data_IF_227038536018
#
_entry.id   IF_227038536018
#
_cell.length_a   1.000
_cell.length_b   1.000
_cell.length_c   1.000
_cell.angle_alpha   90.00
_cell.angle_beta   90.00
_cell.angle_gamma   90.00
#
_symmetry.space_group_name_H-M   'P 1'
#
loop_
_entity.id
_entity.type
_entity.pdbx_description
1 polymer ?
#
# COMPACT_ATOMS: atom_id res chain seq x y z
N UNK A 1 54.07 38.40 -13.74
CA UNK A 1 55.67 37.47 -13.48
C UNK A 1 54.55 36.34 -12.34
N UNK A 2 54.49 35.21 -11.73
CA UNK A 2 54.30 34.20 -11.19
C UNK A 2 53.46 34.37 -10.10
N UNK A 3 52.38 33.53 -10.15
CA UNK A 3 51.45 32.25 -10.19
C UNK A 3 51.81 31.78 -8.34
N UNK A 4 50.98 31.43 -7.74
CA UNK A 4 51.26 30.52 -6.79
C UNK A 4 49.35 30.09 -6.88
N UNK A 5 49.16 28.89 -6.80
CA UNK A 5 47.82 28.02 -6.95
C UNK A 5 47.61 27.54 -5.25
N UNK A 6 46.76 27.86 -4.85
CA UNK A 6 46.19 26.73 -3.57
C UNK A 6 44.68 26.25 -3.56
N UNK A 7 44.93 25.07 -3.58
CA UNK A 7 44.23 23.92 -4.26
C UNK A 7 42.84 24.37 -2.83
N UNK A 8 41.30 24.07 -2.91
CA UNK A 8 40.80 23.97 -1.63
C UNK A 8 40.08 22.60 -2.12
N UNK A 9 40.57 21.60 -1.98
CA UNK A 9 39.97 19.87 -1.74
C UNK A 9 39.02 19.70 -0.39
N UNK A 10 37.96 20.19 -0.22
CA UNK A 10 36.83 19.48 0.35
C UNK A 10 37.02 18.18 0.48
N UNK A 11 37.36 17.53 1.78
CA UNK A 11 36.84 16.11 1.69
C UNK A 11 35.67 15.58 2.39
N UNK A 12 34.85 15.08 1.28
CA UNK A 12 33.62 14.29 1.34
C UNK A 12 34.08 13.39 2.55
N UNK A 13 32.90 13.35 4.19
CA UNK A 13 32.86 13.03 5.54
C UNK A 13 31.94 11.67 4.62
N UNK A 14 32.53 10.65 5.04
CA UNK A 14 32.02 8.65 4.70
C UNK A 14 30.95 9.09 6.03
N UNK A 15 29.98 9.39 6.67
CA UNK A 15 29.90 8.23 7.36
C UNK A 15 29.11 6.84 7.37
N UNK A 16 29.32 6.08 8.17
CA UNK A 16 29.09 4.35 8.00
C UNK A 16 27.79 3.92 7.82
N UNK A 17 27.75 3.40 6.97
CA UNK A 17 26.50 2.50 6.26
C UNK A 17 26.34 1.61 7.52
N UNK A 18 24.94 2.00 8.14
CA UNK A 18 24.37 0.76 9.46
C UNK A 18 24.14 -0.25 8.66
N UNK A 19 25.05 -1.48 8.62
CA UNK A 19 24.95 -3.20 8.36
C UNK A 19 23.88 -3.59 9.62
N UNK A 20 22.90 -3.38 10.26
CA UNK A 20 22.05 -4.56 11.09
C UNK A 20 21.37 -5.55 10.42
N UNK A 21 21.03 -6.44 11.02
CA UNK A 21 20.32 -7.60 10.49
C UNK A 21 18.81 -6.93 10.88
N UNK A 22 18.15 -7.32 10.00
CA UNK A 22 16.67 -7.28 9.64
C UNK A 22 15.82 -8.47 10.27
N UNK A 23 14.70 -8.81 10.80
CA UNK A 23 14.04 -10.23 10.63
C UNK A 23 13.89 -11.12 12.18
N UNK A 24 12.99 -10.70 12.73
CA UNK A 24 12.29 -11.70 13.56
C UNK A 24 11.39 -10.66 13.89
N UNK A 25 10.20 -10.86 13.88
CA UNK A 25 8.46 -10.53 14.59
C UNK A 25 9.03 -10.91 15.78
N UNK A 26 9.22 -10.38 16.57
CA UNK A 26 8.87 -10.30 18.73
C UNK A 26 7.68 -9.74 18.42
N UNK A 27 6.87 -10.52 19.31
CA UNK A 27 5.07 -9.61 19.70
C UNK A 27 6.20 -7.98 20.21
N UNK A 28 6.60 -6.89 19.58
CA UNK A 28 7.25 -6.17 19.91
C UNK A 28 6.83 -4.61 18.91
N UNK A 29 6.89 -5.03 17.80
CA UNK A 29 6.55 -3.45 17.07
C UNK A 29 5.45 -3.31 17.57
N UNK A 30 5.54 -1.76 17.79
CA UNK A 30 4.31 -0.93 18.39
C UNK A 30 4.28 -0.24 17.00
N UNK A 31 2.71 -0.35 16.44
CA UNK A 31 2.62 0.54 15.29
C UNK A 31 2.48 2.22 15.80
N UNK A 32 2.34 2.65 17.15
CA UNK A 32 3.17 3.73 17.31
C UNK A 32 4.18 4.29 16.58
N UNK A 33 5.45 3.48 16.23
CA UNK A 33 6.42 3.59 16.09
C UNK A 33 6.14 4.53 14.43
N UNK A 34 5.38 3.60 13.71
CA UNK A 34 4.85 4.28 12.61
C UNK A 34 4.60 6.16 12.06
N UNK A 35 4.18 6.85 13.61
CA UNK A 35 4.22 8.18 13.06
C UNK A 35 5.60 8.56 13.47
N UNK A 36 6.30 8.08 14.43
CA UNK A 36 7.36 8.53 14.75
C UNK A 36 8.90 9.65 13.79
N UNK A 37 9.35 10.75 14.07
CA UNK A 37 10.51 11.03 13.96
C UNK A 37 10.93 12.21 13.18
N UNK A 38 10.92 11.12 11.34
CA UNK A 38 10.95 11.90 10.20
C UNK A 38 9.92 11.83 9.12
N UNK A 39 9.50 13.41 8.90
CA UNK A 39 8.82 13.34 7.99
C UNK A 39 8.76 13.05 6.43
N UNK A 40 9.82 12.78 5.95
CA UNK A 40 11.00 12.56 5.01
C UNK A 40 10.70 10.69 4.51
N UNK A 41 9.96 10.36 5.60
CA UNK A 41 9.81 8.57 5.73
C UNK A 41 10.90 8.03 4.68
N UNK A 42 12.60 7.80 5.65
CA UNK A 42 13.58 7.72 4.48
C UNK A 42 13.09 5.86 4.26
N UNK A 43 13.92 5.68 2.51
CA UNK A 43 13.82 4.63 2.47
C UNK A 43 14.86 3.74 2.59
N UNK A 44 14.72 2.24 2.52
CA UNK A 44 15.99 1.34 2.85
C UNK A 44 15.75 0.86 1.29
N UNK A 45 17.22 1.00 1.23
CA UNK A 45 17.60 -0.48 -0.12
C UNK A 45 18.15 -1.86 0.91
N UNK A 46 17.71 -3.14 0.42
CA UNK A 46 17.92 -4.11 0.67
C UNK A 46 18.81 -5.03 -0.31
N UNK A 47 19.57 -5.38 0.17
CA UNK A 47 20.39 -6.74 -0.77
C UNK A 47 19.56 -8.02 -1.25
N UNK A 48 19.57 -8.29 -2.09
CA UNK A 48 19.33 -9.50 -3.33
C UNK A 48 18.74 -10.69 -2.64
N UNK A 49 19.42 -10.84 -1.78
CA UNK A 49 19.55 -12.19 -0.87
C UNK A 49 17.95 -11.94 0.17
N UNK A 50 17.72 -10.86 0.44
CA UNK A 50 16.87 -10.58 1.73
C UNK A 50 15.63 -11.47 1.69
N UNK A 51 14.97 -11.27 -0.15
CA UNK A 51 13.73 -11.99 -0.15
C UNK A 51 14.16 -13.42 -0.53
N UNK A 52 15.13 -14.13 -0.20
CA UNK A 52 15.45 -15.25 -0.54
C UNK A 52 15.79 -16.11 1.13
N UNK A 53 15.83 -15.00 1.87
CA UNK A 53 15.99 -15.38 3.67
C UNK A 53 14.15 -15.40 3.96
N UNK A 54 14.44 -16.90 4.61
CA UNK A 54 12.98 -17.34 5.09
C UNK A 54 12.79 -16.91 6.36
N UNK A 55 13.37 -15.90 7.12
CA UNK A 55 13.08 -14.95 8.76
C UNK A 55 12.62 -13.51 7.89
N UNK A 56 13.13 -13.17 6.60
CA UNK A 56 12.73 -12.31 5.97
C UNK A 56 10.94 -11.92 5.91
N UNK A 57 10.31 -11.14 6.96
CA UNK A 57 9.00 -10.79 5.87
C UNK A 57 8.58 -10.26 5.68
N UNK A 58 8.04 -9.87 4.20
CA UNK A 58 8.16 -8.51 3.39
C UNK A 58 6.51 -7.41 3.92
N UNK A 59 5.66 -8.26 5.16
CA UNK A 59 4.61 -8.03 5.80
C UNK A 59 4.97 -7.83 6.91
N UNK A 60 4.07 -6.61 8.11
CA UNK A 60 4.25 -6.33 8.97
C UNK A 60 3.01 -6.47 9.51
N UNK A 61 2.92 -6.78 10.86
CA UNK A 61 1.20 -7.02 11.25
C UNK A 61 0.92 -6.35 12.84
N UNK A 62 -0.31 -5.82 12.91
CA UNK A 62 -0.43 -4.86 14.25
C UNK A 62 -1.27 -5.40 14.76
N UNK A 63 -1.45 -5.52 15.82
CA UNK A 63 -2.90 -5.53 16.79
C UNK A 63 -3.15 -7.28 17.22
N UNK A 64 -4.02 -7.34 17.22
CA UNK A 64 -4.78 -8.69 17.89
C UNK A 64 -5.69 -9.29 16.30
N UNK A 65 -5.46 -10.30 16.08
CA UNK A 65 -5.79 -11.22 15.22
C UNK A 65 -7.76 -11.50 15.48
N UNK A 66 -8.17 -11.38 14.78
CA UNK A 66 -10.07 -11.43 15.08
C UNK A 66 -9.98 -10.87 16.37
N UNK A 67 -9.77 -9.64 16.83
CA UNK A 67 -10.43 -8.75 17.72
C UNK A 67 -11.54 -8.12 17.57
N UNK A 68 -11.90 -7.79 16.39
CA UNK A 68 -12.60 -6.91 16.16
C UNK A 68 -13.02 -7.47 14.89
N UNK A 69 -14.28 -7.81 13.76
CA UNK A 69 -14.51 -8.06 12.88
C UNK A 69 -13.55 -7.37 11.32
N UNK A 70 -13.17 -6.37 11.73
CA UNK A 70 -12.36 -5.59 10.79
C UNK A 70 -10.96 -5.53 10.38
N UNK A 71 -10.65 -5.81 9.65
CA UNK A 71 -9.17 -5.36 9.05
C UNK A 71 -9.02 -4.59 8.34
N UNK A 72 -7.83 -3.73 8.28
CA UNK A 72 -6.85 -2.67 8.03
C UNK A 72 -6.12 -3.57 6.57
N UNK A 73 -6.01 -2.88 5.41
CA UNK A 73 -4.83 -3.19 4.88
C UNK A 73 -4.05 -1.95 4.28
N UNK A 74 -2.67 -1.76 4.08
CA UNK A 74 -2.05 -1.08 4.15
C UNK A 74 -1.27 -1.68 2.96
N UNK A 75 -1.21 -1.45 1.58
CA UNK A 75 -0.67 -2.04 0.56
C UNK A 75 0.30 -1.47 -0.38
N UNK A 76 0.63 -0.31 -0.06
CA UNK A 76 1.19 0.76 -1.22
C UNK A 76 2.40 1.72 0.08
N UNK A 77 2.17 1.09 0.96
CA UNK A 77 3.30 2.59 2.33
C UNK A 77 4.66 2.03 1.99
N UNK A 78 4.79 0.81 1.66
CA UNK A 78 6.13 0.28 1.61
C UNK A 78 7.59 1.00 0.68
N UNK A 79 8.06 0.88 1.72
CA UNK A 79 9.51 2.39 1.01
C UNK A 79 10.80 1.18 1.14
N UNK A 80 10.50 -0.27 1.17
CA UNK A 80 11.65 -0.94 1.17
C UNK A 80 11.95 -1.16 -0.36
N UNK A 81 13.07 -0.83 -0.74
CA UNK A 81 13.80 -1.24 -2.57
C UNK A 81 15.01 -2.20 -2.34
N UNK A 82 14.48 -3.31 -3.48
CA UNK A 82 15.89 -4.29 -3.63
C UNK A 82 16.68 -3.39 -4.55
N UNK A 83 17.81 -3.95 -4.32
CA UNK A 83 19.42 -3.42 -4.69
C UNK A 83 19.28 -3.60 -6.50
N UNK A 84 18.61 -5.07 -6.65
CA UNK A 84 18.23 -5.27 -8.36
C UNK A 84 17.87 -4.67 -8.91
N UNK A 85 16.25 -3.85 -8.40
CA UNK A 85 15.40 -2.92 -8.83
C UNK A 85 16.13 -1.68 -9.01
N UNK A 86 17.38 -1.21 -8.10
CA UNK A 86 17.83 -0.33 -8.15
C UNK A 86 19.53 -0.35 -9.36
N UNK A 87 19.41 -1.67 -9.65
CA UNK A 87 20.45 -1.56 -11.13
C UNK A 87 19.81 -1.67 -12.11
N UNK A 88 18.66 -2.11 -12.11
CA UNK A 88 17.98 -2.04 -13.51
C UNK A 88 16.94 -0.92 -13.73
N UNK A 89 16.87 0.09 -12.54
CA UNK A 89 16.01 1.43 -13.05
C UNK A 89 16.86 2.82 -13.87
N UNK A 90 16.38 3.02 -14.68
CA UNK A 90 16.73 4.71 -15.12
C UNK A 90 16.67 5.87 -14.47
N UNK A 91 15.76 5.22 -13.76
CA UNK A 91 14.62 6.75 -13.01
C UNK A 91 15.94 6.31 -11.32
N UNK A 92 16.14 8.14 -11.23
CA UNK A 92 15.97 8.57 -9.70
C UNK A 92 15.58 7.96 -8.57
N UNK A 93 15.28 7.33 -7.41
CA UNK A 93 14.83 6.75 -6.49
C UNK A 93 13.56 7.65 -6.00
N UNK A 94 13.42 8.68 -6.33
CA UNK A 94 12.45 9.81 -6.15
C UNK A 94 11.45 9.47 -7.02
N UNK A 95 11.71 8.99 -8.16
CA UNK A 95 10.50 9.05 -9.27
C UNK A 95 10.17 7.71 -8.64
N UNK A 96 10.34 6.58 -8.37
CA UNK A 96 10.00 5.60 -7.82
C UNK A 96 9.30 5.77 -6.54
N UNK A 97 9.64 6.83 -5.70
CA UNK A 97 8.95 6.92 -4.33
C UNK A 97 7.45 7.59 -4.70
N UNK A 98 7.39 8.47 -6.16
CA UNK A 98 6.24 8.32 -6.52
C UNK A 98 5.00 7.66 -6.60
N UNK A 99 5.16 6.20 -6.97
CA UNK A 99 4.01 5.64 -6.66
C UNK A 99 3.99 5.04 -5.17
N UNK A 100 4.78 5.23 -3.96
CA UNK A 100 4.30 4.64 -3.31
C UNK A 100 2.93 5.51 -2.45
N UNK A 101 2.14 5.37 -1.50
CA UNK A 101 1.38 5.85 -1.10
C UNK A 101 1.87 6.04 0.50
N UNK A 102 2.36 7.21 0.36
CA UNK A 102 3.62 7.90 1.31
C UNK A 102 2.83 8.43 2.33
N UNK A 103 3.11 7.01 3.63
CA UNK A 103 3.17 7.72 5.03
C UNK A 103 1.33 7.25 5.23
N UNK A 104 0.87 6.44 4.35
CA UNK A 104 -0.51 6.00 4.69
C UNK A 104 -0.36 4.63 6.09
N UNK A 105 0.55 4.38 6.28
CA UNK A 105 0.77 3.44 7.20
C UNK A 105 1.26 4.25 7.97
N UNK A 106 1.52 5.51 8.21
CA UNK A 106 2.01 6.50 9.62
C UNK A 106 0.49 6.66 9.68
N UNK A 107 -0.65 7.18 9.26
CA UNK A 107 -1.97 7.61 9.63
C UNK A 107 -2.89 6.14 10.11
N UNK A 108 -2.59 4.95 9.97
CA UNK A 108 -3.31 3.73 10.56
C UNK A 108 -2.90 3.15 11.97
N UNK A 109 -1.56 3.90 12.27
CA UNK A 109 -0.78 3.40 13.44
C UNK A 109 -1.70 3.52 14.82
N UNK A 110 -2.58 3.78 14.85
CA UNK A 110 -3.27 3.57 15.88
C UNK A 110 -4.48 2.86 15.94
N UNK A 111 -4.84 1.97 14.18
CA UNK A 111 -6.13 1.56 14.37
C UNK A 111 -6.11 0.76 15.26
N UNK A 112 -4.97 -0.13 15.70
CA UNK A 112 -4.89 -1.40 16.67
C UNK A 112 -5.34 -1.19 17.63
N UNK A 113 -5.41 0.21 18.21
CA UNK A 113 -6.20 0.10 20.00
C UNK A 113 -7.63 0.21 19.52
N UNK A 114 -8.20 0.32 18.41
CA UNK A 114 -9.59 0.21 18.42
C UNK A 114 -10.21 -1.34 18.25
N UNK A 115 -9.08 -2.22 18.31
CA UNK A 115 -9.67 -3.44 17.91
C UNK A 115 -9.59 -4.08 16.52
N UNK A 116 -8.74 -2.96 15.25
CA UNK A 116 -8.69 -3.28 14.06
C UNK A 116 -7.16 -4.45 14.05
N UNK A 117 -7.50 -5.40 13.46
CA UNK A 117 -6.37 -5.97 12.93
C UNK A 117 -5.38 -5.13 11.87
N UNK A 118 -4.38 -4.69 11.91
CA UNK A 118 -3.40 -4.05 10.49
C UNK A 118 -2.36 -4.87 10.03
N UNK A 119 -2.55 -4.64 8.44
CA UNK A 119 -1.14 -5.64 7.85
C UNK A 119 -0.73 -4.67 6.84
N UNK A 120 0.28 -4.35 7.25
CA UNK A 120 1.38 -3.50 6.03
C UNK A 120 2.03 -3.75 5.12
N UNK A 121 2.30 -3.70 3.69
CA UNK A 121 3.53 -3.98 2.98
C UNK A 121 4.71 -3.31 3.28
N UNK A 122 5.65 -3.33 3.17
CA UNK A 122 6.95 -2.67 3.40
C UNK A 122 7.82 -2.96 2.51
N UNK A 123 7.13 -3.58 1.09
CA UNK A 123 8.30 -3.26 0.12
C UNK A 123 7.41 -2.01 -0.86
N UNK A 124 8.39 -2.00 -1.74
CA UNK A 124 7.22 -0.23 -2.31
C UNK A 124 7.04 -1.02 -3.28
N UNK A 125 5.81 -0.39 -3.87
CA UNK A 125 4.80 -0.67 -5.13
C UNK A 125 5.65 -0.94 -6.49
N UNK A 126 6.83 -0.08 -6.65
CA UNK A 126 7.32 0.01 -7.64
C UNK A 126 8.17 -0.86 -8.04
N UNK A 127 8.48 -2.24 -7.06
CA UNK A 127 8.94 -3.40 -7.53
C UNK A 127 7.91 -4.13 -7.39
N UNK A 128 7.26 -4.71 -6.62
CA UNK A 128 5.59 -5.25 -7.29
C UNK A 128 4.45 -4.63 -6.27
N UNK A 129 3.42 -4.48 -6.74
CA UNK A 129 1.94 -4.09 -6.67
C UNK A 129 1.38 -5.03 -5.85
N UNK A 130 0.98 -5.33 -5.01
CA UNK A 130 0.15 -6.09 -4.31
C UNK A 130 -1.47 -5.77 -4.21
N UNK A 131 -1.67 -5.10 -4.68
CA UNK A 131 -3.25 -4.40 -5.13
C UNK A 131 -3.30 -4.50 -6.67
N UNK A 132 -2.75 -5.69 -7.20
CA UNK A 132 -2.63 -6.44 -8.54
C UNK A 132 -2.98 -7.91 -8.26
N UNK A 133 -3.33 -8.19 -9.66
CA UNK A 133 -3.90 -9.82 -9.42
C UNK A 133 -2.51 -10.39 -9.84
N UNK A 134 -2.11 -11.30 -9.58
CA UNK A 134 -0.68 -12.38 -9.51
C UNK A 134 -0.32 -12.35 -11.34
N UNK A 135 -1.21 -12.45 -11.95
CA UNK A 135 -1.14 -12.24 -13.74
C UNK A 135 -1.51 -11.22 -14.09
N UNK A 136 -1.39 -10.33 -13.84
CA UNK A 136 -1.86 -8.76 -14.13
C UNK A 136 -0.64 -8.37 -14.95
N UNK A 137 0.20 -9.06 -15.60
CA UNK A 137 1.52 -8.91 -15.81
C UNK A 137 1.44 -8.20 -17.53
N UNK A 138 2.14 -7.17 -17.65
CA UNK A 138 2.49 -6.86 -19.13
C UNK A 138 3.44 -7.20 -20.21
N UNK A 139 3.34 -8.38 -20.64
CA UNK A 139 4.10 -9.24 -21.57
C UNK A 139 5.52 -8.03 -21.91
N UNK A 140 5.22 -7.22 -22.67
CA UNK A 140 6.23 -6.71 -23.29
C UNK A 140 7.62 -6.17 -22.42
N UNK A 141 7.25 -6.62 -21.15
CA UNK A 141 8.37 -5.97 -20.39
C UNK A 141 9.11 -7.31 -19.99
N UNK A 142 9.09 -8.67 -20.94
CA UNK A 142 9.74 -10.05 -20.76
C UNK A 142 10.50 -10.08 -21.89
N UNK A 143 11.79 -10.89 -21.78
CA UNK A 143 12.29 -11.19 -22.85
C UNK A 143 11.90 -12.63 -23.52
N UNK A 144 11.53 -13.66 -22.57
CA UNK A 144 11.02 -14.79 -23.19
C UNK A 144 9.37 -15.02 -23.40
N UNK A 145 8.63 -13.61 -23.71
CA UNK A 145 6.97 -13.98 -23.06
C UNK A 145 6.90 -14.43 -20.91
N UNK A 146 5.94 -14.75 -21.00
CA UNK A 146 5.76 -14.99 -19.64
C UNK A 146 5.57 -16.56 -19.75
N UNK A 147 5.99 -17.45 -18.58
CA UNK A 147 5.52 -18.69 -19.28
C UNK A 147 3.97 -19.24 -18.64
N UNK A 148 3.38 -20.06 -19.44
CA UNK A 148 2.08 -20.05 -20.06
C UNK A 148 1.22 -20.37 -18.76
N UNK A 149 0.53 -19.71 -18.31
CA UNK A 149 -0.95 -19.56 -17.86
C UNK A 149 -1.98 -19.18 -18.65
N UNK A 150 -2.54 -19.36 -19.63
CA UNK A 150 -3.69 -18.72 -20.93
C UNK A 150 -5.48 -18.83 -20.19
N UNK A 151 -5.20 -19.36 -18.79
CA UNK A 151 -6.53 -19.57 -18.39
C UNK A 151 -7.36 -17.63 -18.34
N UNK A 152 -8.58 -17.69 -19.04
CA UNK A 152 -9.51 -16.75 -19.37
C UNK A 152 -9.39 -15.60 -18.46
N UNK A 153 -9.12 -16.21 -16.69
CA UNK A 153 -8.75 -14.99 -16.00
C UNK A 153 -7.55 -14.36 -16.15
N UNK A 154 -6.54 -15.27 -16.50
CA UNK A 154 -5.07 -14.52 -16.65
C UNK A 154 -5.23 -13.30 -17.29
N UNK A 155 -5.68 -14.49 -19.25
CA UNK A 155 -6.24 -12.96 -20.05
C UNK A 155 -6.33 -12.14 -19.55
N UNK A 156 -7.78 -12.08 -19.10
CA UNK A 156 -8.57 -10.80 -19.01
C UNK A 156 -7.44 -9.73 -17.82
N UNK A 157 -6.97 -10.11 -17.10
CA UNK A 157 -6.13 -9.58 -15.76
C UNK A 157 -5.29 -9.22 -16.49
N UNK A 158 -4.06 -9.71 -17.83
CA UNK A 158 -3.16 -8.76 -18.87
C UNK A 158 -4.03 -7.74 -19.27
N UNK A 159 -4.94 -7.63 -19.64
CA UNK A 159 -5.84 -6.76 -20.73
C UNK A 159 -6.20 -5.39 -19.68
N UNK A 160 -6.20 -5.68 -18.82
CA UNK A 160 -6.67 -4.24 -18.09
C UNK A 160 -5.85 -2.93 -18.71
N UNK A 161 -7.04 -1.95 -18.20
CA UNK A 161 -6.61 -0.61 -18.47
C UNK A 161 -5.53 -0.39 -17.65
N UNK A 162 -5.26 -1.28 -16.56
CA UNK A 162 -3.83 -0.39 -15.73
C UNK A 162 -2.48 -1.47 -16.30
N UNK A 163 -2.49 -2.45 -16.41
CA UNK A 163 -1.68 -3.41 -17.06
C UNK A 163 -1.38 -2.10 -18.33
N UNK A 164 -2.27 -1.93 -19.80
CA UNK A 164 -1.96 -1.15 -20.54
C UNK A 164 -1.50 0.02 -20.08
N UNK A 165 -1.82 1.03 -19.14
CA UNK A 165 -1.24 2.03 -19.11
C UNK A 165 -0.06 2.32 -17.77
N UNK A 166 0.82 0.81 -18.12
CA UNK A 166 2.12 0.53 -17.18
C UNK A 166 2.14 0.26 -15.63
N UNK A 167 0.96 0.09 -14.94
CA UNK A 167 0.98 0.01 -13.72
C UNK A 167 0.48 -1.68 -13.40
N UNK A 168 0.12 -2.49 -14.17
CA UNK A 168 0.58 -4.06 -14.04
C UNK A 168 0.90 -4.80 -12.14
N UNK A 169 1.22 -5.90 -12.18
CA UNK A 169 1.44 -6.13 -11.02
C UNK A 169 2.87 -5.89 -10.87
N UNK A 170 3.79 -5.61 -11.42
CA UNK A 170 5.39 -4.91 -11.72
C UNK A 170 4.88 -4.08 -13.01
N UNK A 171 4.94 -2.56 -12.41
CA UNK A 171 4.79 -1.29 -13.01
C UNK A 171 6.22 -0.85 -13.61
N UNK A 172 5.89 -0.54 -15.10
CA UNK A 172 7.03 -0.13 -16.08
C UNK A 172 7.26 1.25 -16.20
N UNK A 173 6.21 1.86 -15.12
CA UNK A 173 6.34 3.34 -15.62
C UNK A 173 6.08 4.01 -14.12
N UNK A 174 7.15 4.89 -13.42
CA UNK A 174 6.74 5.71 -12.75
C UNK A 174 5.58 6.24 -12.76
N UNK A 175 5.23 7.72 -11.65
CA UNK A 175 3.81 7.77 -11.70
C UNK A 175 3.78 9.53 -12.91
N UNK A 176 4.98 9.72 -12.86
CA UNK A 176 5.05 10.38 -14.21
C UNK A 176 5.29 9.94 -15.15
N UNK A 177 4.71 9.00 -15.52
CA UNK A 177 5.02 8.15 -17.12
C UNK A 177 6.43 7.82 -17.78
N UNK A 178 7.31 7.73 -16.83
CA UNK A 178 9.17 7.60 -17.07
C UNK A 178 8.92 6.04 -16.70
N UNK A 179 9.92 5.40 -18.63
CA UNK A 179 10.06 3.87 -17.94
C UNK A 179 10.91 3.54 -16.84
N UNK A 180 10.92 2.58 -16.07
CA UNK A 180 11.27 2.57 -14.78
C UNK A 180 12.62 1.30 -15.46
N UNK A 181 12.23 0.19 -16.06
CA UNK A 181 13.33 -0.76 -16.30
C UNK A 181 14.18 -0.31 -17.79
N UNK A 182 15.88 -0.62 -17.89
CA UNK A 182 16.63 0.04 -18.94
C UNK A 182 16.52 -1.31 -20.12
N UNK A 183 16.27 -2.24 -19.66
CA UNK A 183 15.77 -3.57 -20.49
C UNK A 183 15.06 -4.67 -20.27
N UNK A 184 14.07 -5.48 -20.93
CA UNK A 184 13.52 -6.30 -20.24
C UNK A 184 14.09 -7.13 -19.20
N UNK A 185 13.32 -7.55 -18.58
CA UNK A 185 13.39 -8.89 -16.98
C UNK A 185 13.48 -10.33 -17.94
N UNK A 186 14.06 -11.19 -16.74
CA UNK A 186 13.93 -12.55 -17.11
C UNK A 186 12.32 -12.91 -16.93
N UNK A 187 11.88 -13.65 -17.31
CA UNK A 187 10.73 -14.80 -17.36
C UNK A 187 10.25 -15.00 -15.54
N UNK A 188 11.25 -15.21 -15.31
CA UNK A 188 11.69 -15.93 -13.76
C UNK A 188 11.41 -14.81 -12.98
N UNK A 189 11.35 -13.41 -13.48
CA UNK A 189 11.70 -12.19 -12.36
C UNK A 189 9.88 -12.26 -11.51
N UNK A 190 8.99 -12.19 -12.41
CA UNK A 190 7.56 -12.30 -11.85
C UNK A 190 7.60 -13.51 -11.06
N UNK A 191 8.09 -14.84 -11.11
CA UNK A 191 7.31 -15.78 -10.38
C UNK A 191 8.51 -15.25 -9.06
N UNK A 192 9.75 -14.94 -9.19
CA UNK A 192 10.35 -14.53 -7.84
C UNK A 192 9.84 -13.66 -7.05
N UNK A 193 9.41 -12.39 -7.86
CA UNK A 193 8.54 -11.20 -7.06
C UNK A 193 7.61 -11.53 -6.46
N UNK A 194 6.53 -12.67 -6.78
CA UNK A 194 5.56 -12.97 -6.47
C UNK A 194 5.76 -13.74 -5.28
N UNK A 195 6.69 -14.71 -5.10
CA UNK A 195 6.63 -15.31 -4.30
C UNK A 195 7.18 -14.90 -2.96
N UNK A 196 7.72 -13.82 -3.32
CA UNK A 196 8.95 -13.28 -2.16
C UNK A 196 7.92 -11.88 -1.31
N UNK A 197 6.99 -11.55 -1.75
CA UNK A 197 6.05 -10.50 -1.69
C UNK A 197 4.78 -10.64 -1.79
N UNK A 198 4.23 -10.83 -3.28
CA UNK A 198 2.54 -11.32 -3.76
C UNK A 198 2.24 -12.07 -2.65
N UNK A 199 2.56 -13.18 -2.41
CA UNK A 199 1.94 -14.48 -2.23
C UNK A 199 1.72 -13.99 -0.37
N UNK A 200 2.91 -14.06 0.32
CA UNK A 200 3.18 -13.46 1.81
C UNK A 200 2.08 -12.61 1.92
N UNK A 201 2.04 -11.58 1.26
CA UNK A 201 0.85 -10.93 2.07
C UNK A 201 -0.42 -11.20 1.48
N UNK A 202 -0.77 -11.91 0.40
CA UNK A 202 -2.16 -12.39 0.69
C UNK A 202 -2.43 -13.40 1.43
N UNK A 203 -1.41 -14.41 1.50
CA UNK A 203 -1.17 -15.48 2.53
C UNK A 203 -2.13 -14.53 4.33
N UNK A 204 -1.02 -13.52 4.43
CA UNK A 204 -1.35 -13.01 5.54
C UNK A 204 -2.92 -12.23 5.97
N UNK A 205 -3.35 -11.20 4.73
CA UNK A 205 -4.48 -11.04 4.66
C UNK A 205 -5.60 -12.14 4.80
N UNK A 206 -5.33 -13.11 4.50
CA UNK A 206 -6.31 -14.54 4.16
C UNK A 206 -6.85 -14.72 5.43
N UNK A 207 -5.35 -14.93 6.34
CA UNK A 207 -5.38 -15.05 8.13
C UNK A 207 -6.03 -14.33 8.55
N UNK A 208 -6.02 -12.52 8.07
CA UNK A 208 -6.51 -12.17 9.21
C UNK A 208 -8.09 -11.95 8.93
N UNK A 209 -8.74 -12.14 7.72
CA UNK A 209 -10.14 -12.36 7.27
C UNK A 209 -10.76 -13.01 7.87
N UNK A 210 -10.09 -14.75 7.78
CA UNK A 210 -10.75 -15.82 7.92
C UNK A 210 -10.94 -16.13 10.01
N UNK A 211 -9.97 -15.06 10.05
CA UNK A 211 -9.97 -15.00 11.86
C UNK A 211 -11.03 -14.45 12.54
N UNK A 212 -10.86 -13.02 11.67
CA UNK A 212 -12.57 -11.93 11.76
C UNK A 212 -13.40 -13.32 11.58
N UNK A 213 -13.85 -13.33 10.46
CA UNK A 213 -14.83 -14.30 10.07
C UNK A 213 -15.10 -15.74 10.97
N UNK A 214 -14.40 -16.27 11.38
CA UNK A 214 -14.58 -17.58 12.42
C UNK A 214 -15.35 -16.62 13.79
N UNK A 215 -14.41 -15.47 14.55
CA UNK A 215 -15.08 -15.47 15.27
C UNK A 215 -16.15 -14.32 15.56
N UNK A 216 -16.63 -13.96 14.51
CA UNK A 216 -17.70 -12.92 14.70
C UNK A 216 -18.93 -12.79 13.69
N UNK A 217 -18.90 -14.08 12.35
CA UNK A 217 -19.47 -14.49 11.58
C UNK A 217 -19.51 -13.66 10.08
N UNK A 218 -19.00 -12.57 10.42
CA UNK A 218 -18.55 -11.52 9.22
C UNK A 218 -17.01 -11.28 9.40
N UNK A 219 -16.48 -10.37 8.40
CA UNK A 219 -15.11 -9.73 8.38
C UNK A 219 -15.86 -8.13 7.05
N UNK A 220 -15.02 -7.41 8.05
CA UNK A 220 -14.93 -6.04 7.09
C UNK A 220 -13.35 -6.20 6.98
N UNK A 221 -12.90 -5.58 5.23
CA UNK A 221 -11.47 -5.51 5.25
C UNK A 221 -12.05 -3.74 4.44
N UNK A 222 -11.10 -3.10 4.81
CA UNK A 222 -10.85 -1.61 4.58
C UNK A 222 -9.77 -1.47 4.27
N UNK A 223 -8.98 -1.48 3.02
CA UNK A 223 -8.28 -1.43 1.94
C UNK A 223 -7.63 0.20 1.27
N UNK A 224 -6.80 0.48 2.40
CA UNK A 224 -6.49 1.79 2.83
C UNK A 224 -5.22 2.22 1.58
N UNK A 225 -5.57 3.80 1.19
CA UNK A 225 -4.63 4.16 0.04
C UNK A 225 -4.53 5.70 0.14
N UNK A 226 -3.97 6.27 -0.79
CA UNK A 226 -3.52 7.73 -0.84
C UNK A 226 -3.79 8.14 -2.10
N UNK A 227 -4.22 9.33 -2.56
CA UNK A 227 -4.26 9.84 -3.64
C UNK A 227 -3.70 11.56 -3.87
N UNK A 228 -3.20 11.63 -4.97
CA UNK A 228 -3.47 13.25 -5.18
C UNK A 228 -4.20 14.13 -4.88
N UNK A 229 -3.81 15.21 -4.83
CA UNK A 229 -5.13 16.16 -4.37
C UNK A 229 -5.63 16.56 -5.37
N UNK A 230 -5.41 17.07 -6.61
CA UNK A 230 -5.82 16.52 -7.74
C UNK A 230 -6.31 15.94 -8.90
N UNK A 231 -6.76 15.76 -10.16
CA UNK A 231 -6.94 14.70 -11.29
C UNK A 231 -5.71 15.14 -12.23
N UNK A 232 -6.21 14.35 -12.99
CA UNK A 232 -5.18 15.32 -14.50
C UNK A 232 -5.78 15.77 -15.21
N UNK A 233 -7.36 16.70 -15.03
CA UNK A 233 -7.61 17.38 -15.91
C UNK A 233 -7.34 18.98 -14.23
N UNK A 234 -6.59 19.06 -13.22
CA UNK A 234 -6.50 19.84 -12.48
C UNK A 234 -7.98 20.25 -11.59
N UNK A 235 -8.82 19.50 -11.68
CA UNK A 235 -9.87 19.10 -10.72
C UNK A 235 -9.65 19.05 -9.00
N UNK A 236 -9.98 19.49 -8.07
CA UNK A 236 -9.67 19.04 -6.79
C UNK A 236 -10.49 18.13 -6.64
N UNK A 237 -9.52 16.91 -5.95
CA UNK A 237 -10.79 15.74 -5.76
C UNK A 237 -10.99 15.70 -4.72
N UNK A 238 -12.33 14.82 -3.76
CA UNK A 238 -12.61 14.58 -2.42
C UNK A 238 -11.55 14.06 -1.64
N UNK A 239 -11.83 14.97 -0.40
CA UNK A 239 -10.79 14.47 1.27
C UNK A 239 -10.74 13.06 1.07
N UNK A 240 -11.87 12.55 1.05
CA UNK A 240 -12.11 10.74 0.96
C UNK A 240 -12.21 10.31 -0.35
N UNK A 241 -12.22 9.19 -1.34
CA UNK A 241 -13.02 8.84 -2.18
C UNK A 241 -13.33 7.19 -1.60
N UNK A 242 -14.31 6.90 -1.42
CA UNK A 242 -14.98 5.39 -1.35
C UNK A 242 -14.99 4.50 -2.41
N UNK A 243 -14.21 3.53 -2.49
CA UNK A 243 -14.24 2.33 -3.91
C UNK A 243 -15.14 1.24 -2.96
N UNK A 244 -16.22 0.81 -3.50
CA UNK A 244 -16.70 -0.70 -3.43
C UNK A 244 -17.37 -1.51 -4.44
N UNK A 245 -16.29 -0.99 -5.87
CA UNK A 245 -16.72 -1.57 -7.03
C UNK A 245 -18.28 -1.43 -7.67
N UNK A 246 -18.85 -0.48 -7.27
CA UNK A 246 -20.15 -0.08 -7.20
C UNK A 246 -21.06 -0.89 -6.76
N UNK A 247 -21.05 -1.04 -5.41
CA UNK A 247 -22.10 -2.04 -4.40
C UNK A 247 -21.70 -3.38 -4.95
N UNK A 248 -20.53 -3.53 -5.67
CA UNK A 248 -20.15 -5.38 -5.69
C UNK A 248 -19.58 -5.77 -4.34
N UNK A 249 -18.94 -4.83 -3.55
CA UNK A 249 -18.40 -5.45 -2.44
C UNK A 249 -18.55 -5.30 -1.16
N UNK A 250 -19.43 -4.31 -1.06
CA UNK A 250 -20.06 -3.68 0.46
C UNK A 250 -21.56 -3.47 0.50
N UNK A 251 -22.42 -3.56 1.40
CA UNK A 251 -23.38 -3.34 1.22
C UNK A 251 -24.04 -1.54 1.41
N UNK A 252 -24.94 -1.68 0.90
CA UNK A 252 -25.50 -0.45 1.04
C UNK A 252 -25.50 0.91 2.58
N UNK A 253 -26.29 -0.28 3.09
CA UNK A 253 -26.36 0.39 4.56
C UNK A 253 -25.39 1.01 4.91
N UNK A 254 -24.16 -0.23 5.24
CA UNK A 254 -23.20 0.34 5.81
C UNK A 254 -22.27 1.58 4.82
N UNK A 255 -22.11 1.42 4.19
CA UNK A 255 -21.28 2.42 2.90
C UNK A 255 -21.97 3.68 3.07
N UNK A 256 -23.23 3.88 3.09
CA UNK A 256 -24.06 5.37 3.53
C UNK A 256 -23.56 5.93 4.70
N UNK A 257 -23.31 4.67 6.10
CA UNK A 257 -23.49 4.80 7.50
C UNK A 257 -21.94 5.45 7.22
N UNK A 258 -21.05 4.66 6.84
CA UNK A 258 -19.51 5.35 6.58
C UNK A 258 -19.88 6.59 5.86
N UNK A 259 -20.06 6.69 4.92
CA UNK A 259 -20.06 7.99 4.09
C UNK A 259 -20.84 8.94 4.98
N UNK A 260 -21.92 8.84 5.61
CA UNK A 260 -22.23 9.96 6.70
C UNK A 260 -21.12 10.20 7.87
N UNK A 261 -20.95 9.19 8.38
CA UNK A 261 -19.92 9.49 9.85
C UNK A 261 -18.41 10.63 9.22
N UNK A 262 -18.03 9.97 8.08
CA UNK A 262 -17.07 10.83 7.43
C UNK A 262 -17.26 11.91 7.22
N UNK A 263 -18.39 12.32 6.43
CA UNK A 263 -18.80 13.33 6.46
C UNK A 263 -19.11 14.46 7.51
N UNK A 264 -19.48 14.14 8.81
CA UNK A 264 -20.16 14.62 10.04
C UNK A 264 -18.65 15.08 10.69
N UNK A 265 -17.48 14.35 10.59
CA UNK A 265 -16.28 14.97 10.58
C UNK A 265 -15.88 15.39 9.83
N UNK A 266 -16.36 16.58 9.05
CA UNK A 266 -16.12 17.80 7.69
C UNK A 266 -15.82 17.34 6.69
N UNK A 267 -15.03 16.23 6.09
CA UNK A 267 -14.72 15.11 4.80
C UNK A 267 -15.56 15.42 4.00
N UNK A 268 -15.15 15.68 2.68
CA UNK A 268 -15.97 15.70 1.42
C UNK A 268 -15.39 14.54 1.16
N UNK A 269 -16.76 13.27 0.63
CA UNK A 269 -16.90 12.37 0.23
C UNK A 269 -17.63 11.86 -1.10
N UNK A 270 -16.32 11.49 -1.80
CA UNK A 270 -17.10 10.56 -2.89
C UNK A 270 -16.67 9.47 -2.95
N UNK A 271 -17.20 8.70 -4.33
CA UNK A 271 -17.69 7.71 -4.64
C UNK A 271 -17.10 7.24 -5.63
N UNK A 272 -16.63 5.69 -6.19
CA UNK A 272 -16.11 5.25 -6.89
C UNK A 272 -15.59 5.85 -8.23
N UNK A 273 -15.44 7.07 -8.33
CA UNK A 273 -14.56 7.59 -9.11
C UNK A 273 -13.33 8.89 -8.59
N UNK A 274 -12.45 9.07 -9.26
CA UNK A 274 -11.77 7.56 -10.20
C UNK A 274 -11.11 6.50 -9.93
N UNK A 275 -11.54 5.96 -8.24
CA UNK A 275 -10.95 4.98 -7.66
C UNK A 275 -11.95 4.22 -7.21
N UNK A 276 -12.43 2.58 -7.92
CA UNK A 276 -13.81 2.29 -7.91
C UNK A 276 -13.50 0.60 -6.73
N UNK A 277 -12.26 0.77 -6.15
CA UNK A 277 -11.69 0.22 -5.87
C UNK A 277 -10.84 -1.61 -6.26
N UNK A 278 -9.84 -1.70 -5.81
CA UNK A 278 -8.48 -2.40 -6.80
C UNK A 278 -8.78 -3.64 -6.58
N UNK A 279 -7.76 -4.21 -6.98
CA UNK A 279 -7.80 -6.40 -6.56
C UNK A 279 -8.36 -6.26 -5.39
N UNK A 280 -7.43 -6.28 -4.16
CA UNK A 280 -8.13 -6.65 -2.86
C UNK A 280 -9.14 -5.92 -2.63
N UNK A 281 -9.99 -5.64 -2.57
CA UNK A 281 -11.05 -5.26 -2.46
C UNK A 281 -12.09 -6.01 -2.90
N UNK A 282 -12.00 -6.34 -4.77
CA UNK A 282 -13.02 -7.37 -5.24
C UNK A 282 -12.31 -8.22 -4.88
N UNK A 283 -11.41 -8.83 -4.67
CA UNK A 283 -11.21 -10.34 -4.22
C UNK A 283 -11.41 -10.75 -2.77
N UNK A 284 -11.59 -9.67 -1.77
CA UNK A 284 -11.89 -10.07 -0.56
C UNK A 284 -13.28 -9.64 -0.13
N UNK A 285 -13.99 -9.25 -0.88
CA UNK A 285 -15.43 -8.52 -0.68
C UNK A 285 -16.55 -9.37 -1.33
N UNK A 286 -17.90 -9.50 -1.13
CA UNK A 286 -19.14 -9.72 -1.81
C UNK A 286 -19.93 -8.79 -0.87
N UNK A 287 -20.46 -7.91 -1.07
CA UNK A 287 -21.71 -6.95 -0.99
C UNK A 287 -23.02 -8.26 -0.29
N UNK A 288 -23.27 -9.05 -0.85
CA UNK A 288 -24.33 -9.81 -0.38
C UNK A 288 -23.82 -11.38 0.78
N UNK A 289 -22.67 -10.94 1.21
CA UNK A 289 -21.97 -11.77 1.41
C UNK A 289 -21.63 -11.44 3.49
N UNK A 290 -21.34 -12.15 4.35
CA UNK A 290 -20.46 -11.53 5.66
C UNK A 290 -19.47 -11.65 5.30
N UNK A 291 -18.93 -11.28 4.13
CA UNK A 291 -17.73 -11.08 3.96
C UNK A 291 -16.94 -9.81 2.99
N UNK A 292 -17.20 -8.64 3.28
CA UNK A 292 -17.18 -6.97 2.67
C UNK A 292 -15.99 -6.38 2.81
N UNK A 293 -15.66 -5.92 1.57
CA UNK A 293 -14.60 -4.92 1.79
C UNK A 293 -15.26 -3.78 0.52
N UNK A 294 -14.08 -2.51 1.53
CA UNK A 294 -14.53 -1.38 1.28
C UNK A 294 -12.61 -0.66 0.82
N UNK A 295 -12.06 0.18 -0.20
CA UNK A 295 -11.05 1.03 -0.39
C UNK A 295 -11.37 2.51 0.39
N UNK A 296 -10.35 2.39 0.85
CA UNK A 296 -10.86 4.49 1.11
C UNK A 296 -9.20 5.34 0.43
N UNK A 297 -9.84 6.00 -0.17
CA UNK A 297 -8.20 6.57 -1.03
C UNK A 297 -8.42 8.37 0.34
N UNK A 298 -7.30 8.27 0.56
CA UNK A 298 -6.99 9.46 1.27
C UNK A 298 -6.07 10.64 0.41
N UNK A 299 -6.94 11.72 0.26
CA UNK A 299 -6.40 13.04 -0.07
C UNK A 299 -4.86 13.18 0.20
N UNK A 300 -3.83 13.41 -0.56
CA UNK A 300 -2.56 13.80 -0.01
C UNK A 300 -2.56 15.42 0.59
N UNK A 301 -3.36 16.11 0.15
CA UNK A 301 -3.58 17.76 0.56
C UNK A 301 -3.81 17.56 1.97
N UNK A 302 -4.77 16.60 2.29
CA UNK A 302 -5.07 16.66 4.44
C UNK A 302 -3.59 16.26 5.18
N UNK A 303 -2.73 16.12 4.63
CA UNK A 303 -1.72 15.42 5.02
C UNK A 303 0.17 15.49 4.94
N UNK A 304 0.11 15.94 4.15
CA UNK A 304 0.94 16.10 2.97
C UNK A 304 2.37 17.60 3.00
N UNK A 305 3.07 17.42 3.19
CA UNK A 305 3.64 19.08 2.47
C UNK A 305 4.17 18.61 1.12
N UNK A 306 3.78 18.79 0.24
CA UNK A 306 4.89 18.60 -1.00
C UNK A 306 4.56 16.84 -1.21
N UNK A 307 5.29 16.13 -2.13
CA UNK A 307 5.46 14.85 -2.72
C UNK A 307 5.96 13.90 -1.65
N UNK A 308 6.52 13.98 -0.77
CA UNK A 308 7.79 13.19 -0.34
C UNK A 308 7.81 13.63 0.94
N UNK A 309 6.87 14.36 1.66
CA UNK A 309 7.22 14.94 2.82
C UNK A 309 5.55 15.08 3.60
N UNK A 310 5.63 14.38 4.97
CA UNK A 310 4.77 14.74 6.07
C UNK A 310 4.52 16.08 6.15
N UNK A 311 3.19 16.43 6.23
CA UNK A 311 2.92 17.53 7.38
C UNK A 311 2.18 17.17 8.51
N UNK A 312 3.41 16.95 9.74
CA UNK A 312 3.28 16.23 10.68
C UNK A 312 2.14 16.73 11.70
N UNK A 313 2.07 17.42 11.99
CA UNK A 313 0.44 18.43 12.71
C UNK A 313 -0.44 17.55 11.74
N UNK A 314 -0.85 17.85 10.64
CA UNK A 314 -2.24 17.41 9.75
C UNK A 314 -2.05 15.87 9.98
N UNK A 315 -1.15 15.17 9.75
CA UNK A 315 -0.90 13.56 9.48
C UNK A 315 -1.06 13.40 10.85
N UNK A 316 -0.88 13.99 12.13
CA UNK A 316 -1.32 13.57 13.68
C UNK A 316 -2.62 13.67 13.58
N UNK A 317 -3.61 14.46 12.76
CA UNK A 317 -4.96 15.48 13.30
C UNK A 317 -5.73 14.49 12.04
N UNK A 318 -5.07 14.08 11.48
CA UNK A 318 -6.09 13.12 10.64
C UNK A 318 -5.48 11.63 10.82
N UNK A 319 -4.69 10.90 11.76
CA UNK A 319 -4.54 10.00 11.98
C UNK A 319 -5.63 9.89 13.69
N UNK A 320 -5.62 10.99 14.53
CA UNK A 320 -6.87 10.46 15.12
C UNK A 320 -8.14 10.36 14.40
N UNK A 321 -8.83 11.11 13.57
CA UNK A 321 -9.94 11.20 12.76
C UNK A 321 -10.24 9.63 12.42
N UNK A 322 -8.81 9.05 11.96
CA UNK A 322 -8.68 7.83 11.66
C UNK A 322 -9.26 7.17 12.40
N UNK A 323 -8.45 7.33 13.65
CA UNK A 323 -8.93 6.50 14.77
C UNK A 323 -10.01 5.80 15.06
N UNK A 324 -10.81 7.40 15.54
CA UNK A 324 -12.43 7.53 15.67
C UNK A 324 -13.28 6.99 14.52
N UNK A 325 -13.21 7.18 13.37
CA UNK A 325 -13.62 6.27 12.34
C UNK A 325 -13.58 4.59 12.84
N UNK A 326 -12.11 4.49 12.60
CA UNK A 326 -11.78 2.67 13.28
C UNK A 326 -12.63 2.08 14.14
N UNK A 327 -12.94 3.09 15.30
CA UNK A 327 -13.72 2.98 16.51
C UNK A 327 -15.43 2.79 16.07
N UNK A 328 -15.96 3.77 15.12
CA UNK A 328 -17.13 3.54 14.19
C UNK A 328 -17.61 2.39 13.84
N UNK A 329 -16.25 1.82 12.94
CA UNK A 329 -16.16 0.88 11.83
C UNK A 329 -16.96 -0.46 13.06
N UNK A 330 -15.66 -0.28 14.28
CA UNK A 330 -15.44 -1.59 15.17
C UNK A 330 -17.05 -1.69 15.73
N UNK A 331 -17.80 -0.64 15.74
CA UNK A 331 -19.37 -0.52 16.77
C UNK A 331 -20.37 -1.12 15.36
N UNK A 332 -20.52 -0.40 14.29
CA UNK A 332 -21.04 -0.89 13.13
C UNK A 332 -21.42 -2.36 12.83
N UNK A 333 -20.31 -2.90 13.31
CA UNK A 333 -19.83 -4.28 12.81
C UNK A 333 -20.13 -5.49 13.33
N UNK A 334 -20.09 -5.23 14.92
CA UNK A 334 -20.47 -6.18 16.20
C UNK A 334 -21.87 -6.48 15.88
N UNK A 335 -21.85 -7.86 16.06
CA UNK A 335 -23.28 -8.78 15.89
C UNK A 335 -24.25 -8.22 16.87
N UNK A 336 -25.52 -7.74 16.48
CA UNK A 336 -26.79 -7.71 17.72
C UNK A 336 -27.16 -8.21 19.01
N UNK A 337 -26.11 -9.46 19.02
CA UNK A 337 -26.93 -10.10 19.99
C UNK A 337 -24.90 -10.48 21.26
N UNK A 338 -24.39 -8.82 21.58
CA UNK A 338 -23.57 -9.49 22.28
C UNK A 338 -23.75 -8.14 23.29
N UNK A 339 -24.64 -8.21 23.83
CA UNK A 339 -25.27 -7.73 25.08
C UNK A 339 -26.39 -8.43 26.03
#
# INVERSE_FOLDING_TARGET
DSSASGDVTRSAGTGPAGTGPAGANQAGTNAHDLLSGDPALPHVIVNDQVFADPAYQPVEFYGEQGRSPVIASCPHAGRTYPAALMRQTTQPLQALRGLEDFGVDCLLASLPDTGISLLVNRVARGYLDVNRDSTALDDSMFEDGEPANDNRASLAARQTTHVRAGYGLLPRLTANRRPIYQSRLPATEAHTRIAAVHTPYHAALETLVEAAHARHGSALLVDFHSMPAHDRQNNRLPDIILGDGHGVTLNSDLGNAIATHLGAAGLTVGWNHPYAGGHITRRYGDARSTRQSLQIEINRALYMDGKDRLNLEKSKELASLITDFGSFLVQQTRPASAD
#
